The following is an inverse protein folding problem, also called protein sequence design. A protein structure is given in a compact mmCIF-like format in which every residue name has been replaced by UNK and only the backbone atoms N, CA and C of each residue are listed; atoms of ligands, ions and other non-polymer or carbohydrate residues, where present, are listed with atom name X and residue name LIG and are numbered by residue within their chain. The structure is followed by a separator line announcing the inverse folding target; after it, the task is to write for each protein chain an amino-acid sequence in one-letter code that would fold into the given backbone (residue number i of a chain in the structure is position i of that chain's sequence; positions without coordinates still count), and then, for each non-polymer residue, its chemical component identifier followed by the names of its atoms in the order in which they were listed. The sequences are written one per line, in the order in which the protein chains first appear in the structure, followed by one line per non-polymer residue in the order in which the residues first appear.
data_IF_254157522126
#
_entry.id   IF_254157522126
#
_cell.length_a   1.000
_cell.length_b   1.000
_cell.length_c   1.000
_cell.angle_alpha   90.00
_cell.angle_beta   90.00
_cell.angle_gamma   90.00
#
_symmetry.space_group_name_H-M   'P 1'
#
loop_
_entity.id
_entity.type
_entity.pdbx_description
1 polymer ?
#
# COMPACT_ATOMS: atom_id res chain seq x y z
N UNK A 1 -14.05 -7.13 26.23
CA UNK A 1 -12.51 -7.57 26.17
C UNK A 1 -12.44 -8.28 24.41
N UNK A 2 -11.91 -7.74 24.04
CA UNK A 2 -11.96 -7.68 22.61
C UNK A 2 -11.34 -9.12 22.13
N UNK A 3 -12.25 -10.04 21.35
CA UNK A 3 -12.00 -11.23 21.21
C UNK A 3 -10.99 -11.68 20.29
N UNK A 4 -9.40 -12.68 20.87
CA UNK A 4 -8.58 -12.89 19.89
C UNK A 4 -8.75 -13.12 18.55
N UNK A 5 -9.88 -13.85 18.19
CA UNK A 5 -9.93 -14.43 17.24
C UNK A 5 -10.21 -12.75 15.50
N UNK A 6 -10.52 -11.96 16.68
CA UNK A 6 -11.16 -10.32 15.84
C UNK A 6 -9.62 -9.56 15.24
N UNK A 7 -8.21 -10.11 16.00
CA UNK A 7 -7.07 -9.39 15.26
C UNK A 7 -6.73 -10.42 14.36
N UNK A 8 -6.85 -11.51 14.28
CA UNK A 8 -6.71 -12.70 13.21
C UNK A 8 -7.33 -12.06 11.80
N UNK A 9 -8.61 -12.08 11.88
CA UNK A 9 -9.25 -11.93 10.89
C UNK A 9 -9.03 -10.03 10.25
N UNK A 10 -9.01 -9.07 11.15
CA UNK A 10 -9.00 -7.43 10.62
C UNK A 10 -7.37 -7.83 10.55
N UNK A 11 -6.69 -8.55 11.09
CA UNK A 11 -4.96 -8.38 10.55
C UNK A 11 -4.93 -9.38 9.04
N UNK A 12 -6.04 -10.30 9.01
CA UNK A 12 -5.99 -10.91 7.61
C UNK A 12 -6.33 -9.80 6.26
N UNK A 13 -6.98 -9.15 6.69
CA UNK A 13 -8.38 -8.40 5.74
C UNK A 13 -7.14 -7.22 5.53
N UNK A 14 -6.84 -6.97 6.73
CA UNK A 14 -6.06 -5.34 6.07
C UNK A 14 -4.67 -5.82 5.16
N UNK A 15 -3.92 -7.36 5.26
CA UNK A 15 -2.75 -7.21 4.68
C UNK A 15 -3.65 -8.04 2.84
N UNK A 16 -4.62 -8.11 2.91
CA UNK A 16 -5.32 -8.38 1.82
C UNK A 16 -5.37 -7.14 1.22
N UNK A 17 -6.15 -6.26 1.82
CA UNK A 17 -6.15 -4.95 0.85
C UNK A 17 -5.49 -4.33 0.57
N UNK A 18 -4.33 -4.23 1.67
CA UNK A 18 -2.50 -3.83 1.45
C UNK A 18 -1.84 -4.22 0.31
N UNK A 19 -2.10 -5.56 -0.21
CA UNK A 19 -1.38 -6.31 -1.18
C UNK A 19 -2.54 -5.90 -2.63
N UNK A 20 -3.50 -5.32 -2.40
CA UNK A 20 -4.27 -5.02 -3.27
C UNK A 20 -3.74 -3.89 -3.76
N UNK A 21 -3.90 -2.69 -2.54
CA UNK A 21 -3.46 -1.54 -2.89
C UNK A 21 -1.96 -1.21 -3.47
N UNK A 22 -1.07 -2.25 -2.82
CA UNK A 22 0.21 -2.00 -3.61
C UNK A 22 0.33 -2.23 -4.98
N UNK A 23 -0.06 -3.41 -5.25
CA UNK A 23 -0.30 -3.75 -7.31
C UNK A 23 -0.76 -2.72 -7.84
N UNK A 24 -2.08 -2.03 -7.70
CA UNK A 24 -2.47 -0.88 -7.73
C UNK A 24 -1.43 0.16 -8.01
N UNK A 25 -0.72 0.51 -7.10
CA UNK A 25 0.56 1.20 -6.93
C UNK A 25 1.77 1.06 -8.21
N UNK A 26 1.89 -0.09 -8.68
CA UNK A 26 2.59 -0.44 -9.31
C UNK A 26 2.48 0.31 -10.69
N UNK A 27 1.26 0.98 -10.65
CA UNK A 27 1.20 1.24 -12.02
C UNK A 27 1.29 2.95 -12.47
N UNK A 28 1.66 3.30 -13.64
CA UNK A 28 2.14 4.45 -13.41
C UNK A 28 1.05 5.62 -14.30
N UNK A 29 1.29 6.95 -13.74
CA UNK A 29 0.13 7.56 -14.54
C UNK A 29 0.75 8.94 -15.90
N UNK A 30 0.18 9.00 -16.70
CA UNK A 30 0.55 8.99 -17.51
C UNK A 30 0.04 10.62 -17.85
N UNK A 31 0.98 11.93 -18.13
CA UNK A 31 0.29 13.26 -18.42
C UNK A 31 0.50 13.90 -19.58
N UNK A 32 0.32 15.24 -20.44
CA UNK A 32 1.65 15.32 -20.87
C UNK A 32 2.23 16.34 -19.98
N UNK A 33 3.23 16.77 -20.54
CA UNK A 33 4.29 17.57 -19.89
C UNK A 33 5.14 18.38 -20.70
N UNK A 34 5.12 19.51 -20.84
CA UNK A 34 6.43 21.02 -21.48
C UNK A 34 7.77 19.99 -21.24
N UNK A 35 8.49 20.34 -21.33
CA UNK A 35 9.83 20.08 -21.67
C UNK A 35 10.58 20.78 -22.68
N UNK A 36 11.41 21.57 -21.97
CA UNK A 36 12.47 23.36 -22.10
C UNK A 36 13.83 21.86 -23.24
N UNK A 37 13.67 22.13 -24.34
CA UNK A 37 14.77 21.60 -25.39
C UNK A 37 15.76 22.84 -25.75
N UNK A 38 17.03 22.62 -26.63
CA UNK A 38 17.67 23.61 -27.63
C UNK A 38 16.92 24.41 -28.23
N UNK A 39 16.15 23.59 -29.23
CA UNK A 39 15.35 24.23 -29.89
C UNK A 39 13.61 25.02 -29.55
N UNK A 40 13.59 25.30 -28.14
CA UNK A 40 12.41 25.70 -27.32
C UNK A 40 11.51 24.66 -26.83
N UNK A 41 10.24 24.93 -26.48
CA UNK A 41 9.44 24.07 -25.41
C UNK A 41 8.75 22.79 -26.73
N UNK A 42 8.79 21.86 -26.40
CA UNK A 42 8.40 20.60 -26.64
C UNK A 42 7.05 20.16 -25.91
N UNK A 43 5.88 19.75 -26.48
CA UNK A 43 4.87 19.12 -25.98
C UNK A 43 4.93 17.45 -25.61
N UNK A 44 5.39 16.93 -24.76
CA UNK A 44 5.81 15.27 -24.27
C UNK A 44 4.37 14.78 -24.43
N UNK A 45 3.68 13.77 -25.18
CA UNK A 45 2.47 13.54 -24.97
C UNK A 45 2.01 12.56 -23.50
N UNK A 46 4.10 11.79 -23.68
CA UNK A 46 3.80 9.95 -22.95
C UNK A 46 4.63 10.08 -21.74
N UNK A 47 4.63 10.95 -20.52
CA UNK A 47 5.33 11.40 -19.44
C UNK A 47 5.12 10.53 -18.78
N UNK A 48 5.11 9.70 -18.08
CA UNK A 48 5.26 8.72 -17.04
C UNK A 48 5.46 9.34 -16.02
N UNK A 49 4.71 9.07 -14.61
CA UNK A 49 5.25 9.00 -13.06
C UNK A 49 4.80 7.81 -12.27
N UNK A 50 5.44 7.18 -11.54
CA UNK A 50 5.30 6.00 -10.85
C UNK A 50 4.59 6.27 -9.61
N UNK A 51 3.63 5.46 -9.37
CA UNK A 51 2.31 6.06 -8.73
C UNK A 51 2.72 5.74 -7.15
N UNK A 52 3.48 7.18 -6.63
CA UNK A 52 4.07 6.41 -5.18
C UNK A 52 3.33 6.85 -4.08
N UNK A 53 2.07 7.77 -4.29
CA UNK A 53 0.46 7.26 -3.46
C UNK A 53 0.11 6.07 -3.12
N UNK A 54 -0.32 5.56 -3.91
CA UNK A 54 -0.99 4.27 -3.94
C UNK A 54 -0.04 2.75 -3.25
N UNK A 55 1.48 3.08 -3.67
CA UNK A 55 2.56 2.29 -2.80
C UNK A 55 2.42 2.46 -1.61
N UNK A 56 2.35 3.82 -1.20
CA UNK A 56 2.76 4.39 0.36
C UNK A 56 1.53 3.86 1.32
N UNK A 57 0.44 4.19 0.69
CA UNK A 57 -0.73 3.27 1.40
C UNK A 57 -1.07 1.80 1.18
N UNK A 58 -0.60 1.13 0.47
CA UNK A 58 -0.91 0.08 0.18
C UNK A 58 0.23 -0.82 1.23
N UNK A 59 1.16 -0.06 0.93
CA UNK A 59 2.57 -0.31 2.24
C UNK A 59 1.71 -0.22 3.90
N UNK A 60 1.37 1.02 3.94
CA UNK A 60 0.73 1.60 5.33
C UNK A 60 0.02 0.20 5.78
N UNK A 61 -1.07 -0.22 5.31
CA UNK A 61 -1.92 -0.98 5.05
C UNK A 61 -1.48 -2.39 5.84
N UNK A 62 -0.95 -2.70 4.62
CA UNK A 62 -0.15 -3.74 5.05
C UNK A 62 0.41 -4.42 6.38
N UNK A 63 1.28 -3.60 6.66
CA UNK A 63 2.08 -3.27 7.90
C UNK A 63 1.02 -3.61 9.00
N UNK A 64 0.06 -2.68 8.87
CA UNK A 64 -0.98 -2.47 10.19
C UNK A 64 -1.49 -3.74 9.80
N UNK A 65 -2.07 -4.74 9.27
CA UNK A 65 -2.19 -5.94 9.02
C UNK A 65 -0.95 -6.84 9.56
N UNK A 66 -0.16 -6.99 9.25
CA UNK A 66 1.07 -7.99 9.67
C UNK A 66 0.96 -7.61 10.91
N UNK A 67 1.47 -6.57 11.97
CA UNK A 67 1.26 -5.84 12.75
C UNK A 67 -0.01 -6.63 13.72
N UNK A 68 -1.20 -6.32 13.42
CA UNK A 68 -2.23 -7.25 13.93
C UNK A 68 -1.99 -8.68 13.98
N UNK A 69 -1.80 -9.19 13.23
CA UNK A 69 -1.43 -11.17 13.24
C UNK A 69 -0.52 -10.93 14.10
N UNK A 70 0.68 -10.73 14.30
CA UNK A 70 1.70 -10.53 15.31
C UNK A 70 1.00 -10.33 16.72
N UNK A 71 0.62 -9.04 17.20
CA UNK A 71 -0.34 -9.42 18.28
C UNK A 71 -1.39 -9.85 18.61
N UNK A 72 -1.69 -11.09 17.15
CA UNK A 72 -2.23 -12.14 18.02
C UNK A 72 -1.75 -13.48 18.27
N UNK A 73 -0.55 -14.12 17.54
CA UNK A 73 0.67 -14.26 17.92
C UNK A 73 0.96 -14.43 19.59
N UNK A 74 1.22 -13.24 20.00
CA UNK A 74 1.62 -12.97 20.75
C UNK A 74 0.95 -13.05 22.06
N UNK A 75 -0.84 -12.54 21.80
CA UNK A 75 -1.69 -13.26 22.59
C UNK A 75 -2.37 -14.76 23.06
N UNK A 76 -1.88 -15.59 21.81
CA UNK A 76 -2.16 -16.92 21.95
C UNK A 76 -1.16 -17.45 22.84
N UNK A 77 0.49 -16.95 22.91
CA UNK A 77 1.17 -17.07 23.51
C UNK A 77 1.06 -16.97 24.56
N UNK A 78 0.83 -15.52 25.10
CA UNK A 78 0.24 -15.90 26.69
C UNK A 78 -0.95 -15.92 27.24
N UNK A 79 -1.68 -17.06 26.55
CA UNK A 79 -2.56 -17.26 27.06
C UNK A 79 -3.75 -16.37 27.32
N UNK A 80 -4.09 -15.37 26.46
CA UNK A 80 -5.08 -14.30 26.45
C UNK A 80 -5.76 -14.50 25.45
N UNK A 81 -6.11 -15.48 24.61
CA UNK A 81 -6.90 -16.07 23.82
C UNK A 81 -8.14 -16.86 24.40
#
# INVERSE_FOLDING_TARGET
MVNSKTFMYLGVILAIIGIIILAAGTTTWTYPREVFSVNGMNLVANNTTPNYFFNFVGLAIFLFGIGSLLSYAEMRRSGKT
#
